data_IF_386100097694
#
_entry.id   IF_386100097694
#
_cell.length_a   1.000
_cell.length_b   1.000
_cell.length_c   1.000
_cell.angle_alpha   90.00
_cell.angle_beta   90.00
_cell.angle_gamma   90.00
#
_symmetry.space_group_name_H-M   'P 1'
#
loop_
_entity.id
_entity.type
_entity.pdbx_description
1 polymer ?
#
# COMPACT_ATOMS: atom_id res chain seq x y z
N UNK A 1 32.82 -13.99 -58.22
CA UNK A 1 31.36 -15.18 -57.83
C UNK A 1 30.79 -14.52 -56.56
N UNK A 2 29.67 -14.14 -56.85
CA UNK A 2 28.96 -13.61 -55.27
C UNK A 2 28.10 -14.31 -55.06
N UNK A 3 28.42 -14.96 -53.50
CA UNK A 3 27.28 -15.48 -52.46
C UNK A 3 26.14 -14.87 -52.29
N UNK A 4 24.79 -15.69 -53.20
CA UNK A 4 23.58 -15.30 -53.19
C UNK A 4 23.12 -15.89 -51.81
N UNK A 5 23.48 -16.34 -50.44
CA UNK A 5 23.31 -16.69 -49.21
C UNK A 5 23.26 -16.42 -48.23
N UNK A 6 23.71 -14.99 -48.02
CA UNK A 6 23.75 -14.74 -46.59
C UNK A 6 22.38 -14.57 -45.81
N UNK A 7 22.52 -15.78 -45.23
CA UNK A 7 21.25 -15.52 -44.33
C UNK A 7 20.98 -14.66 -43.12
N UNK A 8 21.16 -12.93 -43.21
CA UNK A 8 20.89 -12.49 -42.07
C UNK A 8 20.07 -13.21 -41.00
N UNK A 9 20.29 -13.69 -40.37
CA UNK A 9 19.62 -14.42 -39.24
C UNK A 9 20.10 -13.22 -38.05
N UNK A 10 18.57 -12.26 -38.51
CA UNK A 10 18.50 -11.24 -37.32
C UNK A 10 17.74 -11.43 -35.84
N UNK A 11 18.89 -12.42 -35.36
CA UNK A 11 18.00 -12.43 -33.69
C UNK A 11 17.85 -11.50 -33.07
N UNK A 12 16.19 -10.19 -33.41
CA UNK A 12 15.75 -9.75 -32.58
C UNK A 12 15.63 -10.36 -31.32
N UNK A 13 16.15 -10.33 -30.07
CA UNK A 13 16.49 -10.30 -29.23
C UNK A 13 15.85 -9.42 -28.45
N UNK A 14 14.27 -9.28 -28.44
CA UNK A 14 13.94 -8.30 -27.95
C UNK A 14 13.85 -8.14 -26.07
N UNK A 15 13.96 -7.05 -25.71
CA UNK A 15 14.23 -6.62 -24.35
C UNK A 15 13.49 -7.81 -23.25
N UNK A 16 14.15 -8.11 -22.73
CA UNK A 16 14.03 -8.78 -20.85
C UNK A 16 12.98 -8.50 -20.03
N UNK A 17 12.07 -7.86 -20.47
CA UNK A 17 11.66 -6.77 -19.80
C UNK A 17 10.61 -7.48 -18.68
N UNK A 18 9.77 -8.59 -18.90
CA UNK A 18 8.95 -9.47 -18.13
C UNK A 18 9.65 -9.58 -17.49
N UNK A 19 10.89 -10.26 -17.21
CA UNK A 19 11.75 -11.42 -16.20
C UNK A 19 12.56 -9.98 -15.10
N UNK A 20 12.56 -8.57 -15.91
CA UNK A 20 13.05 -7.59 -15.09
C UNK A 20 11.77 -7.50 -13.73
N UNK A 21 10.63 -7.68 -14.91
CA UNK A 21 9.03 -6.61 -13.70
C UNK A 21 9.04 -8.15 -12.89
N UNK A 22 9.41 -9.36 -13.08
CA UNK A 22 9.03 -10.43 -12.47
C UNK A 22 10.33 -10.12 -11.32
N UNK A 23 11.36 -9.88 -11.39
CA UNK A 23 12.47 -9.87 -10.24
C UNK A 23 12.09 -8.58 -9.13
N UNK A 24 10.96 -7.97 -9.93
CA UNK A 24 10.32 -6.80 -8.69
C UNK A 24 9.40 -8.02 -7.91
N UNK A 25 9.51 -8.33 -6.80
CA UNK A 25 8.51 -9.04 -6.58
C UNK A 25 7.08 -8.12 -5.94
N UNK A 26 7.62 -6.75 -5.78
CA UNK A 26 6.25 -6.15 -5.08
C UNK A 26 6.86 -4.11 -5.39
N UNK A 27 5.53 -4.11 -5.39
CA UNK A 27 5.73 -2.39 -6.15
C UNK A 27 5.47 -1.18 -4.82
N UNK A 28 5.87 -0.73 -4.04
CA UNK A 28 4.94 0.73 -3.41
C UNK A 28 4.67 1.70 -4.14
N UNK A 29 3.19 1.79 -4.37
CA UNK A 29 3.00 2.53 -5.42
C UNK A 29 2.33 4.00 -4.83
N UNK A 30 1.80 3.86 -3.67
CA UNK A 30 1.28 5.07 -3.23
C UNK A 30 1.30 4.91 -1.51
N UNK A 31 1.75 5.94 -0.63
CA UNK A 31 1.60 6.60 0.54
C UNK A 31 0.61 7.80 1.27
N UNK A 32 -0.26 6.92 2.37
CA UNK A 32 -0.86 8.01 3.04
C UNK A 32 -0.19 8.27 4.21
N UNK A 33 -0.10 9.58 5.00
CA UNK A 33 -0.68 10.04 6.30
C UNK A 33 -1.96 10.20 6.81
N UNK A 34 -2.12 9.62 7.83
CA UNK A 34 -3.19 9.75 9.06
C UNK A 34 -3.40 10.24 9.85
N UNK A 35 -4.06 11.00 10.96
CA UNK A 35 -4.62 11.34 11.76
C UNK A 35 -5.69 10.89 12.17
N UNK A 36 -5.65 10.39 13.47
CA UNK A 36 -6.93 9.76 13.95
C UNK A 36 -7.47 10.42 15.24
N UNK A 37 -8.44 10.59 15.83
CA UNK A 37 -8.68 10.39 16.85
C UNK A 37 -9.60 9.27 17.90
N UNK A 38 -8.92 8.79 18.60
CA UNK A 38 -9.66 7.86 19.33
C UNK A 38 -10.10 8.31 20.49
N UNK A 39 -11.01 8.48 20.86
CA UNK A 39 -12.05 8.20 22.21
C UNK A 39 -11.43 7.43 23.32
N UNK A 40 -11.35 7.87 24.11
CA UNK A 40 -10.63 6.53 25.44
C UNK A 40 -11.98 5.92 25.99
N UNK A 41 -12.82 7.04 25.72
CA UNK A 41 -14.02 6.91 26.88
C UNK A 41 -15.14 5.30 26.76
N UNK A 42 -14.40 4.92 25.48
CA UNK A 42 -15.51 3.32 24.26
C UNK A 42 -14.61 2.64 24.86
N UNK A 43 -13.40 1.76 25.55
CA UNK A 43 -12.97 0.96 25.70
C UNK A 43 -13.05 0.64 27.19
N UNK A 44 -13.46 -0.63 27.06
CA UNK A 44 -14.16 -1.46 28.22
C UNK A 44 -13.34 -1.72 29.24
N UNK A 45 -11.78 -1.00 29.11
CA UNK A 45 -10.69 -1.46 30.35
C UNK A 45 -10.46 0.00 30.73
N UNK A 46 -11.26 1.18 31.29
CA UNK A 46 -11.11 2.31 31.65
C UNK A 46 -11.16 2.18 33.54
N UNK A 47 -9.90 3.06 34.00
CA UNK A 47 -9.94 3.42 35.42
C UNK A 47 -11.44 4.17 35.56
N UNK A 48 -11.78 4.40 36.61
CA UNK A 48 -12.90 5.36 36.98
C UNK A 48 -12.99 6.65 36.83
N UNK A 49 -11.82 6.92 36.96
CA UNK A 49 -11.28 8.62 36.78
C UNK A 49 -11.50 9.13 35.34
N UNK A 50 -11.51 8.09 34.69
CA UNK A 50 -11.92 8.87 32.86
C UNK A 50 -13.04 8.82 32.48
N UNK A 51 -14.07 8.05 33.36
CA UNK A 51 -15.62 8.12 32.96
C UNK A 51 -16.01 9.34 32.86
N UNK A 52 -16.84 10.34 31.68
CA UNK A 52 -17.45 11.39 31.84
C UNK A 52 -16.37 12.25 31.40
N UNK A 53 -14.93 12.45 31.12
CA UNK A 53 -13.60 12.78 30.66
C UNK A 53 -13.58 13.15 29.39
N UNK A 54 -13.67 14.23 28.49
CA UNK A 54 -13.06 14.96 27.13
C UNK A 54 -11.46 14.00 27.39
N UNK A 55 -11.56 12.99 27.08
CA UNK A 55 -10.06 12.27 26.78
C UNK A 55 -9.86 11.52 25.63
N UNK A 56 -9.03 11.97 24.57
CA UNK A 56 -8.52 11.48 23.50
C UNK A 56 -7.03 10.97 22.90
N UNK A 57 -7.06 10.00 22.53
CA UNK A 57 -5.98 9.60 21.70
C UNK A 57 -5.60 9.67 20.80
N UNK A 58 -4.72 11.09 20.05
CA UNK A 58 -4.33 12.04 18.71
C UNK A 58 -3.69 10.39 18.16
N UNK A 59 -3.84 9.34 17.51
CA UNK A 59 -3.10 8.86 16.75
C UNK A 59 -2.40 9.17 15.42
N UNK A 60 -1.13 9.49 14.96
CA UNK A 60 -0.89 10.29 14.21
C UNK A 60 -0.17 8.75 13.32
N UNK A 61 0.08 7.71 12.12
CA UNK A 61 0.50 7.10 11.52
C UNK A 61 0.62 7.29 9.76
N UNK A 62 1.08 6.70 9.41
CA UNK A 62 1.14 6.11 7.68
C UNK A 62 0.58 4.74 6.97
N UNK A 63 0.16 4.41 5.86
CA UNK A 63 -0.50 3.62 5.54
C UNK A 63 0.11 3.60 3.75
N UNK A 64 0.47 2.17 3.32
CA UNK A 64 1.43 2.07 1.97
C UNK A 64 0.70 1.18 1.56
N UNK A 65 0.41 1.47 0.10
CA UNK A 65 -0.43 0.86 -0.81
C UNK A 65 0.57 0.12 -1.98
N UNK A 66 1.00 -0.91 -2.15
CA UNK A 66 1.49 -1.84 -3.17
C UNK A 66 0.34 -2.79 -3.98
N UNK A 67 1.47 -2.70 -5.06
CA UNK A 67 1.10 -4.18 -6.11
C UNK A 67 2.25 -5.13 -6.08
N UNK A 68 1.60 -6.44 -5.85
CA UNK A 68 2.35 -7.62 -6.08
C UNK A 68 2.81 -7.65 -7.45
N UNK A 69 4.23 -7.94 -7.73
CA UNK A 69 4.09 -8.72 -9.07
C UNK A 69 4.57 -10.03 -9.26
N UNK A 70 4.75 -10.71 -8.11
CA UNK A 70 5.09 -11.95 -8.29
C UNK A 70 4.02 -13.06 -8.87
N UNK A 71 3.10 -12.72 -9.29
CA UNK A 71 2.01 -13.07 -10.01
C UNK A 71 2.18 -12.95 -11.33
N UNK A 72 3.05 -12.20 -12.11
CA UNK A 72 3.53 -11.69 -13.63
C UNK A 72 3.99 -12.59 -14.40
N UNK A 73 3.85 -13.42 -14.70
CA UNK A 73 4.27 -14.71 -15.69
C UNK A 73 3.14 -15.42 -16.18
N UNK A 74 3.56 -15.80 -17.26
CA UNK A 74 2.59 -16.74 -18.25
C UNK A 74 1.83 -16.11 -18.37
N UNK A 75 0.19 -16.15 -18.47
CA UNK A 75 -0.99 -15.77 -19.32
C UNK A 75 -1.11 -14.44 -17.97
N UNK A 76 -0.25 -13.49 -17.41
CA UNK A 76 -0.29 -12.02 -17.04
C UNK A 76 0.16 -11.35 -18.29
N UNK A 77 1.05 -11.68 -18.83
CA UNK A 77 1.61 -10.69 -19.73
C UNK A 77 1.55 -11.61 -21.09
N UNK A 78 1.24 -10.29 -22.09
CA UNK A 78 0.99 -10.99 -23.34
C UNK A 78 1.37 -10.01 -24.54
N UNK A 79 2.38 -10.74 -25.41
CA UNK A 79 2.82 -9.83 -26.24
C UNK A 79 2.71 -9.92 -27.75
N UNK A 80 2.14 -9.16 -29.07
CA UNK A 80 2.10 -9.38 -29.60
C UNK A 80 2.67 -9.80 -30.63
N UNK A 81 2.80 -11.00 -31.44
CA UNK A 81 4.17 -11.33 -32.51
C UNK A 81 4.87 -10.32 -33.31
N UNK A 82 4.17 -9.18 -33.65
CA UNK A 82 4.89 -8.29 -34.19
C UNK A 82 5.21 -6.93 -33.16
N UNK A 83 5.42 -7.68 -31.64
CA UNK A 83 5.99 -6.95 -30.74
C UNK A 83 5.52 -5.19 -30.49
N UNK A 84 4.26 -5.08 -31.59
CA UNK A 84 3.49 -3.04 -31.32
C UNK A 84 2.97 -3.28 -29.94
N UNK A 85 2.28 -4.43 -29.36
CA UNK A 85 1.16 -4.55 -28.72
C UNK A 85 1.53 -5.24 -27.11
N UNK A 86 1.45 -4.74 -25.95
CA UNK A 86 1.34 -5.49 -24.67
C UNK A 86 0.26 -5.35 -23.92
N UNK A 87 0.21 -6.76 -23.39
CA UNK A 87 -1.06 -6.62 -22.28
C UNK A 87 -0.85 -7.08 -20.90
N UNK A 88 -0.83 -6.36 -19.59
CA UNK A 88 -0.88 -6.87 -18.52
C UNK A 88 -1.56 -6.44 -17.57
N UNK A 89 -1.78 -7.83 -17.42
CA UNK A 89 -2.65 -8.37 -15.63
C UNK A 89 -2.40 -8.29 -14.71
N UNK A 90 -2.81 -7.59 -13.81
CA UNK A 90 -1.95 -7.09 -12.14
C UNK A 90 -3.03 -7.57 -10.79
N UNK A 91 -2.70 -8.09 -10.06
CA UNK A 91 -3.43 -8.02 -9.17
C UNK A 91 -3.51 -6.65 -8.54
N UNK A 92 -4.88 -6.28 -7.79
CA UNK A 92 -5.54 -5.53 -7.41
C UNK A 92 -4.48 -5.17 -6.37
N UNK A 93 -3.77 -3.44 -5.65
CA UNK A 93 -3.95 -2.96 -5.53
C UNK A 93 -3.51 -3.23 -3.62
N UNK A 94 -2.82 -3.93 -2.99
CA UNK A 94 -3.04 -3.78 -1.20
C UNK A 94 -2.65 -2.74 -0.41
N UNK A 95 -2.80 -2.66 0.77
CA UNK A 95 -2.57 -1.84 1.36
C UNK A 95 -1.73 -3.00 2.44
N UNK A 96 -0.45 -1.97 3.18
CA UNK A 96 0.19 -2.71 3.87
C UNK A 96 -0.60 -2.29 5.86
N UNK A 97 0.00 -3.25 6.66
CA UNK A 97 -0.20 -3.05 7.89
C UNK A 97 0.15 -1.67 8.31
N UNK A 98 -0.67 -0.42 8.20
CA UNK A 98 -0.48 0.81 8.84
C UNK A 98 0.53 0.98 10.26
N UNK A 99 1.73 1.78 10.34
CA UNK A 99 2.25 1.95 10.90
C UNK A 99 2.10 3.59 12.09
N UNK A 100 2.67 3.45 12.85
CA UNK A 100 1.96 4.52 13.86
C UNK A 100 3.31 5.28 14.23
N UNK A 101 3.14 6.45 13.89
CA UNK A 101 4.24 7.24 14.47
C UNK A 101 4.23 7.44 16.10
N UNK A 102 4.85 7.30 17.25
CA UNK A 102 5.07 6.84 18.65
C UNK A 102 5.14 8.53 19.09
N UNK A 103 5.96 9.15 18.30
CA UNK A 103 6.75 10.23 18.66
C UNK A 103 5.20 11.22 18.50
N UNK A 104 4.67 11.65 17.57
CA UNK A 104 3.63 12.06 17.22
C UNK A 104 2.36 11.91 17.83
N UNK A 105 2.08 10.50 18.47
CA UNK A 105 1.14 10.51 19.02
C UNK A 105 0.85 10.04 20.38
N UNK A 106 -0.05 10.82 20.69
CA UNK A 106 -0.21 11.14 21.95
C UNK A 106 -1.47 11.16 22.62
N UNK A 107 -1.92 11.27 24.05
CA UNK A 107 -3.05 11.54 24.64
C UNK A 107 -3.40 13.01 24.95
N UNK A 108 -4.57 13.44 24.59
CA UNK A 108 -5.00 14.89 24.53
C UNK A 108 -6.12 14.90 25.73
N UNK A 109 -5.93 15.41 26.62
CA UNK A 109 -6.63 15.89 27.49
C UNK A 109 -7.02 17.42 27.67
N UNK A 110 -8.44 17.67 28.56
CA UNK A 110 -8.61 19.19 28.63
C UNK A 110 -8.54 19.70 29.91
N UNK A 111 -8.17 18.61 31.08
CA UNK A 111 -8.61 18.96 32.73
C UNK A 111 -7.23 18.97 33.24
N UNK A 112 -7.18 20.48 33.99
CA UNK A 112 -6.24 20.17 34.64
C UNK A 112 -6.04 19.08 35.88
N UNK A 113 -4.78 18.45 36.31
CA UNK A 113 -4.60 16.97 37.10
C UNK A 113 -5.18 16.22 36.40
N UNK A 114 -5.98 15.94 35.19
CA UNK A 114 -6.47 14.43 34.46
C UNK A 114 -5.05 14.23 33.81
N UNK A 115 -4.32 15.28 32.88
CA UNK A 115 -3.28 14.35 32.77
C UNK A 115 -2.19 13.88 33.34
N UNK A 116 -1.59 14.53 34.79
CA UNK A 116 -0.88 13.68 35.83
C UNK A 116 -1.56 11.91 35.92
N UNK A 117 -2.31 11.89 35.89
CA UNK A 117 -3.49 10.69 36.42
C UNK A 117 -3.29 9.91 35.33
N UNK A 118 -3.14 10.05 33.98
CA UNK A 118 -3.16 9.57 32.41
C UNK A 118 -1.77 9.23 32.50
N UNK A 119 -0.80 9.84 32.56
CA UNK A 119 0.46 9.79 32.45
C UNK A 119 1.20 8.49 33.95
N UNK A 120 0.64 8.65 34.70
CA UNK A 120 0.65 7.70 35.97
C UNK A 120 0.02 6.41 35.45
N UNK A 121 -1.03 6.60 34.62
CA UNK A 121 -1.71 5.66 34.68
C UNK A 121 -1.23 4.36 33.73
N UNK A 122 -0.86 5.43 32.30
CA UNK A 122 0.00 4.85 31.37
C UNK A 122 1.32 4.08 31.39
N UNK A 123 2.30 4.95 32.17
CA UNK A 123 3.63 4.65 32.82
C UNK A 123 3.44 3.50 33.61
N UNK A 124 2.47 3.53 34.16
CA UNK A 124 2.04 2.20 34.97
C UNK A 124 1.40 1.20 34.46
N UNK A 125 1.33 1.10 33.20
CA UNK A 125 0.62 0.00 32.83
C UNK A 125 0.96 0.11 31.27
N UNK A 126 1.74 -0.83 30.90
CA UNK A 126 2.61 -1.25 29.55
C UNK A 126 1.24 -1.69 28.58
N UNK A 127 0.43 -2.56 29.04
CA UNK A 127 -0.69 -2.75 28.12
C UNK A 127 -1.97 -2.32 27.79
N UNK A 128 -2.15 -1.24 28.53
CA UNK A 128 -3.04 -0.09 28.08
C UNK A 128 -2.73 0.66 27.35
N UNK A 129 -1.70 1.28 27.23
CA UNK A 129 -0.93 1.89 25.76
C UNK A 129 -0.22 0.95 24.66
N UNK A 130 -0.35 0.26 24.61
CA UNK A 130 -0.37 -1.04 23.88
C UNK A 130 -1.99 -0.92 23.09
N UNK A 131 -2.75 -1.12 23.84
CA UNK A 131 -4.47 -1.44 23.22
C UNK A 131 -4.77 0.11 23.13
N UNK A 132 -4.28 0.91 23.13
CA UNK A 132 -4.20 2.71 22.30
C UNK A 132 -4.00 2.69 21.24
N UNK A 133 -2.81 2.33 21.27
CA UNK A 133 -1.80 2.07 19.80
C UNK A 133 -2.41 1.13 18.96
N UNK A 134 -2.68 -0.23 19.00
CA UNK A 134 -3.42 -0.72 18.30
C UNK A 134 -4.38 -0.66 17.88
N UNK A 135 -5.62 -0.06 18.53
CA UNK A 135 -6.53 0.60 18.63
C UNK A 135 -6.44 1.99 17.64
N UNK A 136 -5.56 2.43 17.32
CA UNK A 136 -5.01 3.85 16.77
C UNK A 136 -4.42 3.31 14.98
N UNK A 137 -4.01 2.33 15.42
CA UNK A 137 -3.40 1.45 13.92
C UNK A 137 -4.59 0.87 13.25
N UNK A 138 -5.80 0.42 13.94
CA UNK A 138 -6.70 0.03 13.30
C UNK A 138 -7.64 1.06 12.70
N UNK A 139 -7.79 1.94 13.39
CA UNK A 139 -8.41 3.03 13.00
C UNK A 139 -7.60 4.37 11.55
N UNK A 140 -6.47 3.82 11.67
CA UNK A 140 -5.65 4.82 10.76
C UNK A 140 -5.70 3.93 9.18
N UNK A 141 -6.01 2.14 9.39
CA UNK A 141 -5.66 1.37 8.49
C UNK A 141 -7.28 1.40 8.03
N UNK A 142 -8.23 1.45 9.01
CA UNK A 142 -9.39 1.49 8.11
C UNK A 142 -10.02 2.69 7.45
N UNK A 143 -8.89 3.64 7.74
CA UNK A 143 -9.23 5.04 7.10
C UNK A 143 -8.79 4.93 5.57
N UNK A 144 -7.27 4.40 6.04
CA UNK A 144 -6.64 4.11 4.46
C UNK A 144 -7.72 3.37 3.52
N UNK A 145 -8.02 2.17 4.03
CA UNK A 145 -8.95 1.73 3.30
C UNK A 145 -10.37 2.08 2.69
N UNK A 146 -10.70 3.16 3.16
CA UNK A 146 -11.60 4.34 2.44
C UNK A 146 -11.26 5.09 1.95
N UNK A 147 -9.68 5.40 1.51
CA UNK A 147 -9.53 6.88 1.12
C UNK A 147 -8.84 6.53 -0.57
N UNK A 148 -8.60 7.48 -0.77
CA UNK A 148 -8.14 7.17 -2.58
C UNK A 148 -6.80 6.51 -2.31
N UNK A 149 -6.17 5.70 -1.26
CA UNK A 149 -4.57 5.19 -1.50
C UNK A 149 -4.51 3.81 -2.19
N UNK A 150 -5.66 3.41 -2.40
CA UNK A 150 -5.35 2.11 -2.82
C UNK A 150 -5.79 2.17 -4.48
N UNK A 151 -6.70 3.10 -4.84
CA UNK A 151 -6.50 3.96 -6.26
C UNK A 151 -5.25 4.69 -6.83
N UNK A 152 -5.05 5.43 -6.21
CA UNK A 152 -3.70 5.91 -6.75
C UNK A 152 -2.85 5.05 -6.61
N UNK A 153 -1.81 4.12 -5.42
CA UNK A 153 -1.35 2.96 -6.21
C UNK A 153 -1.60 2.40 -7.52
N UNK A 154 -2.63 1.92 -7.69
CA UNK A 154 -3.28 1.47 -8.96
C UNK A 154 -3.08 2.31 -10.50
N UNK A 155 -3.58 3.47 -9.91
CA UNK A 155 -3.06 4.39 -11.28
C UNK A 155 -1.53 4.34 -11.33
N UNK A 156 -1.01 5.09 -10.46
CA UNK A 156 0.64 4.99 -10.05
C UNK A 156 1.24 3.92 -10.66
N UNK A 157 1.03 2.65 -10.49
CA UNK A 157 1.49 1.31 -10.93
C UNK A 157 1.10 1.46 -12.62
N UNK A 158 -0.01 1.60 -12.80
CA UNK A 158 -0.55 1.69 -14.64
C UNK A 158 0.43 2.95 -15.52
N UNK A 159 0.50 3.84 -14.75
CA UNK A 159 1.57 4.77 -15.33
C UNK A 159 3.47 4.16 -15.07
N UNK A 160 3.12 3.94 -14.32
CA UNK A 160 4.87 3.16 -14.27
C UNK A 160 5.21 2.15 -15.82
N UNK A 161 3.99 1.41 -15.76
CA UNK A 161 4.59 -0.14 -16.22
C UNK A 161 4.07 0.32 -17.86
N UNK A 162 2.85 1.82 -18.03
CA UNK A 162 2.80 2.14 -19.29
C UNK A 162 4.19 3.11 -20.16
N UNK A 163 4.51 3.61 -19.40
CA UNK A 163 5.62 4.64 -19.45
C UNK A 163 6.79 3.47 -19.63
N UNK A 164 7.17 2.73 -18.56
CA UNK A 164 7.76 1.38 -19.20
C UNK A 164 8.20 0.96 -20.46
N UNK A 165 7.01 0.38 -20.86
CA UNK A 165 6.60 -0.44 -21.88
C UNK A 165 6.99 0.50 -23.20
N UNK A 166 6.45 1.87 -23.13
CA UNK A 166 6.32 3.17 -24.22
C UNK A 166 8.04 2.84 -24.90
N UNK A 167 9.05 2.78 -23.39
CA UNK A 167 10.46 3.32 -23.81
C UNK A 167 10.99 2.28 -24.15
N UNK A 168 10.47 0.95 -24.09
CA UNK A 168 11.10 -0.19 -24.88
C UNK A 168 10.14 -0.35 -26.34
N UNK A 169 9.54 0.58 -26.73
CA UNK A 169 8.70 1.05 -28.30
C UNK A 169 7.74 0.10 -28.77
N UNK A 170 6.68 0.02 -27.46
CA UNK A 170 5.16 -0.62 -27.07
C UNK A 170 4.63 0.43 -27.87
N UNK A 171 3.38 0.18 -28.96
CA UNK A 171 2.86 1.78 -29.21
C UNK A 171 1.35 0.97 -28.51
N UNK A 172 0.96 -0.06 -28.22
CA UNK A 172 -0.37 -0.52 -27.73
C UNK A 172 -0.37 -1.35 -26.30
N UNK A 173 -0.44 -0.49 -25.88
CA UNK A 173 -0.32 -0.78 -23.73
C UNK A 173 -1.50 -1.21 -23.32
N UNK A 174 -1.52 -2.17 -23.10
CA UNK A 174 -3.09 -2.35 -22.02
C UNK A 174 -2.56 -2.69 -20.47
N UNK A 175 -2.85 -2.12 -19.67
CA UNK A 175 -2.68 -2.45 -18.21
C UNK A 175 -3.82 -2.18 -17.15
N UNK A 176 -4.02 -3.47 -17.05
CA UNK A 176 -5.47 -4.44 -16.27
C UNK A 176 -5.01 -4.81 -14.81
N UNK A 177 -6.54 -4.96 -14.30
CA UNK A 177 -6.36 -5.44 -12.93
C UNK A 177 -7.37 -6.65 -13.10
N UNK A 178 -6.94 -7.75 -12.90
CA UNK A 178 -7.54 -8.91 -12.83
C UNK A 178 -8.67 -8.53 -11.63
N UNK A 179 -9.96 -9.13 -12.14
CA UNK A 179 -11.31 -9.10 -11.65
C UNK A 179 -11.07 -10.33 -10.73
N UNK A 180 -11.29 -9.26 -8.85
CA UNK A 180 -11.53 -9.70 -8.41
C UNK A 180 -12.13 -11.70 -8.21
N UNK A 181 -11.16 -12.48 -7.56
CA UNK A 181 -12.30 -14.01 -7.74
C UNK A 181 -13.52 -13.26 -6.61
N UNK A 182 -14.53 -13.74 -6.73
CA UNK A 182 -15.85 -12.95 -5.85
C UNK A 182 -15.60 -13.52 -4.40
N UNK A 183 -15.26 -13.25 -2.92
CA UNK A 183 -14.82 -13.26 -2.39
C UNK A 183 -15.40 -14.72 -1.56
N UNK A 184 -14.33 -15.55 -1.14
CA UNK A 184 -14.30 -16.40 0.12
C UNK A 184 -14.69 -15.91 1.30
#
# INVERSE_FOLDING_TARGET
>A
MRNPFAQQTEEHSGPVLLQSIVELSRYEAASGSFQVVVDITTSSVLPSFLVGSDTMFIGVGTDNAYVDFSGLKGDAVQVSDDRQSATITLAHAQLEPATLDVHESHVYAQQQGLFTRINDFLNGNPNSQQALYELAQKEIQAAAAKSTLVADAERNTKVMLTGLLQSLGFKNIAVNYADNPAGG
#
